data_IF_037760407449
#
_entry.id   IF_037760407449
#
_cell.length_a   1.000
_cell.length_b   1.000
_cell.length_c   1.000
_cell.angle_alpha   90.00
_cell.angle_beta   90.00
_cell.angle_gamma   90.00
#
_symmetry.space_group_name_H-M   'P 1'
#
loop_
_entity.id
_entity.type
_entity.pdbx_description
1 polymer ?
#
# COMPACT_ATOMS: atom_id res chain seq x y z
N UNK A 1 -29.05 8.55 -14.59
CA UNK A 1 -28.30 9.22 -13.62
C UNK A 1 -27.12 7.69 -12.99
N UNK A 2 -25.90 8.57 -12.78
CA UNK A 2 -25.35 6.81 -12.81
C UNK A 2 -24.48 7.52 -11.44
N UNK A 3 -23.34 6.70 -10.80
CA UNK A 3 -23.14 6.69 -9.23
C UNK A 3 -21.72 6.84 -9.40
N UNK A 4 -20.81 7.69 -8.91
CA UNK A 4 -19.68 7.54 -9.01
C UNK A 4 -18.60 7.51 -7.78
N UNK A 5 -17.29 7.32 -7.67
CA UNK A 5 -16.53 7.57 -6.36
C UNK A 5 -15.26 8.77 -6.28
N UNK A 6 -15.31 9.62 -5.91
CA UNK A 6 -14.15 10.91 -5.60
C UNK A 6 -12.86 10.07 -5.15
N UNK A 7 -11.90 10.97 -4.97
CA UNK A 7 -10.56 11.07 -4.08
C UNK A 7 -11.31 10.22 -2.74
N UNK A 8 -10.11 9.11 -2.21
CA UNK A 8 -10.63 8.18 -1.28
C UNK A 8 -10.71 8.59 -0.10
N UNK A 9 -11.17 8.81 0.61
CA UNK A 9 -11.53 9.43 2.69
C UNK A 9 -10.01 9.43 3.11
N UNK A 10 -9.76 8.29 3.01
CA UNK A 10 -7.89 8.14 4.08
C UNK A 10 -6.92 9.00 3.08
N UNK A 11 -6.94 9.30 1.95
CA UNK A 11 -6.14 10.12 1.55
C UNK A 11 -6.42 12.04 1.77
N UNK A 12 -7.89 12.32 1.96
CA UNK A 12 -7.88 13.12 2.00
C UNK A 12 -7.87 13.37 3.55
N UNK A 13 -8.27 12.26 4.41
CA UNK A 13 -7.58 12.44 5.68
C UNK A 13 -6.05 12.73 5.84
N UNK A 14 -5.36 11.92 5.64
CA UNK A 14 -3.87 12.39 5.77
C UNK A 14 -3.51 13.98 5.07
N UNK A 15 -4.12 14.27 4.23
CA UNK A 15 -3.77 15.58 3.54
C UNK A 15 -4.41 16.44 4.58
N UNK A 16 -5.00 16.27 5.61
CA UNK A 16 -5.75 17.17 6.60
C UNK A 16 -4.56 17.36 7.25
N UNK A 17 -4.50 16.11 7.85
CA UNK A 17 -3.29 15.89 9.13
C UNK A 17 -1.85 16.08 8.55
N UNK A 18 -1.33 16.30 7.48
CA UNK A 18 -0.31 16.84 7.09
C UNK A 18 -0.41 18.17 7.32
N UNK A 19 -1.08 18.97 6.96
CA UNK A 19 -1.68 20.11 6.58
C UNK A 19 -1.67 20.60 8.34
N UNK A 20 -1.83 19.85 9.19
CA UNK A 20 -2.30 20.20 10.22
C UNK A 20 -0.46 19.78 11.23
N UNK A 21 0.10 19.41 10.35
CA UNK A 21 1.71 18.92 10.82
C UNK A 21 1.54 17.75 11.81
N UNK A 22 0.36 17.24 11.98
CA UNK A 22 -0.26 15.54 12.51
C UNK A 22 -0.38 14.35 12.46
N UNK A 23 0.48 14.73 10.88
CA UNK A 23 0.12 13.29 10.22
C UNK A 23 1.67 12.25 10.85
N UNK A 24 0.73 10.67 10.68
CA UNK A 24 2.27 10.30 11.30
C UNK A 24 1.93 8.58 10.40
N UNK A 25 2.99 8.19 10.21
CA UNK A 25 3.29 6.95 9.61
C UNK A 25 1.88 6.14 9.26
N UNK A 26 1.45 5.59 10.25
CA UNK A 26 -0.11 4.90 10.93
C UNK A 26 -1.02 5.53 10.01
N UNK A 27 -1.25 6.91 9.73
CA UNK A 27 -1.82 7.53 8.65
C UNK A 27 -1.30 7.74 7.15
N UNK A 28 -0.45 7.61 6.92
CA UNK A 28 -0.21 8.07 5.94
C UNK A 28 -0.67 5.88 4.98
N UNK A 29 0.13 5.22 6.30
CA UNK A 29 -0.43 3.72 5.80
C UNK A 29 -1.91 3.61 5.42
N UNK A 30 -3.00 4.06 6.42
CA UNK A 30 -4.42 3.88 6.30
C UNK A 30 -4.78 5.01 4.91
N UNK A 31 -4.22 5.67 4.19
CA UNK A 31 -3.97 6.49 2.91
C UNK A 31 -4.27 5.35 2.19
N UNK A 32 -2.52 4.80 2.10
CA UNK A 32 -2.42 3.30 1.13
C UNK A 32 -3.51 2.52 0.90
N UNK A 33 -3.60 1.89 2.44
CA UNK A 33 -5.07 0.91 2.35
C UNK A 33 -6.03 1.87 1.40
N UNK A 34 -6.41 3.26 1.95
CA UNK A 34 -8.02 3.36 1.23
C UNK A 34 -7.68 3.67 -0.42
N UNK A 35 -6.53 4.20 -0.42
CA UNK A 35 -6.47 3.80 -2.22
C UNK A 35 -6.41 2.97 -2.74
N UNK A 36 -5.79 1.63 -2.08
CA UNK A 36 -5.62 0.53 -2.89
C UNK A 36 -7.37 -0.56 -2.75
N UNK A 37 -8.23 -0.03 -1.46
CA UNK A 37 -9.49 -0.32 -1.21
C UNK A 37 -10.09 0.29 -1.94
N UNK A 38 -10.17 1.49 -2.96
CA UNK A 38 -11.02 2.11 -3.97
C UNK A 38 -10.39 1.04 -5.42
N UNK A 39 -9.51 0.85 -5.66
CA UNK A 39 -8.34 0.22 -7.14
C UNK A 39 -9.23 -1.10 -6.91
N UNK A 40 -9.09 -2.06 -5.87
CA UNK A 40 -9.23 -3.40 -5.87
C UNK A 40 -10.90 -3.57 -5.85
N UNK A 41 -11.68 -2.91 -5.44
CA UNK A 41 -13.27 -2.38 -5.83
C UNK A 41 -13.98 -2.04 -7.37
N UNK A 42 -12.79 -1.63 -8.15
CA UNK A 42 -13.29 -0.94 -9.29
C UNK A 42 -13.98 0.28 -9.33
N UNK A 43 -13.51 1.07 -8.22
CA UNK A 43 -14.13 2.40 -7.77
C UNK A 43 -13.39 3.26 -8.11
N UNK A 44 -12.13 2.69 -8.97
CA UNK A 44 -11.01 4.06 -9.69
C UNK A 44 -10.62 3.40 -10.75
N UNK A 45 -10.22 4.20 -11.50
CA UNK A 45 -9.40 3.94 -13.01
C UNK A 45 -7.95 3.61 -12.81
N UNK A 46 -7.48 2.97 -13.59
CA UNK A 46 -5.53 2.85 -13.51
C UNK A 46 -5.26 4.46 -13.23
N UNK A 47 -5.33 5.44 -14.14
CA UNK A 47 -4.49 6.41 -14.22
C UNK A 47 -5.45 7.31 -12.97
N UNK A 48 -6.27 7.00 -12.36
CA UNK A 48 -6.78 7.65 -11.38
C UNK A 48 -5.59 7.53 -10.22
N UNK A 49 -5.54 5.66 -10.14
CA UNK A 49 -5.07 5.36 -9.24
C UNK A 49 -3.35 5.11 -9.00
N UNK A 50 -2.94 5.35 -9.87
CA UNK A 50 -1.22 5.98 -10.37
C UNK A 50 -1.12 7.05 -9.65
N UNK A 51 -1.93 7.98 -10.12
CA UNK A 51 -1.66 9.21 -9.73
C UNK A 51 -1.92 9.57 -8.26
N UNK A 52 -2.65 9.02 -7.68
CA UNK A 52 -2.72 8.74 -5.89
C UNK A 52 -1.63 8.40 -5.25
N UNK A 53 -1.17 6.69 -6.45
CA UNK A 53 0.31 6.48 -6.15
C UNK A 53 1.67 6.88 -5.94
N UNK A 54 1.75 8.13 -6.72
CA UNK A 54 2.91 9.03 -7.29
C UNK A 54 2.72 9.99 -5.87
N UNK A 55 1.25 10.57 -5.66
CA UNK A 55 1.07 11.48 -4.43
C UNK A 55 1.44 10.71 -3.23
N UNK A 56 1.12 9.32 -2.92
CA UNK A 56 1.48 8.77 -1.63
C UNK A 56 3.46 8.31 -1.70
N UNK A 57 3.97 8.08 -2.93
CA UNK A 57 5.27 8.19 -2.72
C UNK A 57 5.65 9.10 -2.73
N UNK A 58 5.42 10.40 -2.90
CA UNK A 58 6.13 11.53 -2.25
C UNK A 58 5.92 11.78 -1.07
N UNK A 59 4.96 11.45 -0.25
CA UNK A 59 4.71 11.39 1.03
C UNK A 59 5.51 10.74 1.78
N UNK A 60 5.59 9.38 0.82
CA UNK A 60 6.58 8.04 2.08
C UNK A 60 7.87 8.73 1.91
N UNK A 61 8.72 9.54 0.75
CA UNK A 61 10.23 9.94 0.37
C UNK A 61 10.30 10.66 1.67
N UNK A 62 9.54 11.87 1.44
CA UNK A 62 9.85 13.35 2.30
C UNK A 62 9.63 13.24 3.70
N UNK A 63 8.03 12.52 4.35
CA UNK A 63 8.07 12.51 5.94
C UNK A 63 7.59 10.85 5.95
N UNK A 64 7.84 10.33 5.20
CA UNK A 64 7.09 8.92 5.70
C UNK A 64 8.55 8.50 6.92
N UNK A 65 8.16 7.77 7.93
CA UNK A 65 9.30 6.78 8.55
C UNK A 65 10.02 7.93 9.64
N UNK A 66 9.63 9.09 9.87
CA UNK A 66 9.71 9.90 10.82
C UNK A 66 10.09 9.56 12.19
N UNK A 67 9.48 8.68 12.40
CA UNK A 67 9.03 7.97 14.04
C UNK A 67 9.69 6.88 13.92
N UNK A 68 11.05 6.31 13.25
CA UNK A 68 11.58 4.86 13.09
C UNK A 68 12.81 5.38 13.55
N UNK A 69 12.61 5.18 14.41
CA UNK A 69 14.23 5.21 15.38
C UNK A 69 14.72 3.81 14.95
N UNK A 70 15.68 3.96 14.10
CA UNK A 70 16.38 2.91 13.31
C UNK A 70 17.54 1.93 13.74
N UNK A 71 17.94 2.95 15.03
CA UNK A 71 19.25 2.53 15.64
C UNK A 71 19.62 3.65 17.23
N UNK A 72 19.78 2.57 18.39
CA UNK A 72 20.16 3.22 19.78
C UNK A 72 21.32 2.56 19.80
N UNK A 73 22.38 3.82 19.97
CA UNK A 73 23.82 3.27 20.53
C UNK A 73 23.64 3.02 21.93
N UNK A 74 23.93 2.14 22.52
CA UNK A 74 23.84 2.04 23.80
C UNK A 74 25.58 2.77 24.61
N UNK A 75 25.58 2.51 25.70
CA UNK A 75 26.69 3.55 26.85
C UNK A 75 28.12 2.52 26.37
N UNK A 76 27.80 1.32 25.87
CA UNK A 76 29.33 0.31 25.63
C UNK A 76 29.38 0.58 24.13
N UNK A 77 28.63 1.00 23.22
CA UNK A 77 29.26 1.07 21.60
C UNK A 77 28.89 0.38 21.22
N UNK A 78 27.47 -0.57 21.38
CA UNK A 78 26.65 -1.60 21.01
C UNK A 78 25.54 -1.19 20.09
N UNK A 79 25.69 -0.93 18.73
CA UNK A 79 24.15 -0.55 18.18
C UNK A 79 23.22 -1.36 17.75
N UNK A 80 22.08 -1.60 18.65
CA UNK A 80 20.95 -1.88 18.29
C UNK A 80 20.49 -1.12 17.11
N UNK A 81 19.90 -1.60 16.35
CA UNK A 81 18.96 -1.41 15.15
C UNK A 81 17.29 -2.26 15.79
N UNK A 82 16.95 -1.57 15.51
CA UNK A 82 15.00 -1.57 16.07
C UNK A 82 14.48 -2.06 14.78
N UNK A 83 13.95 -3.62 14.51
CA UNK A 83 13.04 -4.12 13.71
C UNK A 83 12.92 -3.19 12.89
N UNK A 84 12.44 -3.13 11.31
CA UNK A 84 11.87 -2.38 10.49
C UNK A 84 10.29 -1.99 10.70
N UNK A 85 9.44 -2.61 11.56
CA UNK A 85 8.41 -2.93 12.07
C UNK A 85 7.18 -1.95 11.93
N UNK A 86 7.77 -0.96 11.33
CA UNK A 86 6.92 0.53 10.91
C UNK A 86 7.29 1.16 9.77
N UNK A 87 8.30 0.52 8.81
CA UNK A 87 8.93 1.21 7.64
C UNK A 87 7.58 1.13 6.62
N UNK A 88 7.80 2.47 5.86
CA UNK A 88 6.46 1.64 4.55
C UNK A 88 7.93 2.12 3.61
N UNK A 89 7.72 1.29 2.41
CA UNK A 89 8.45 1.71 1.25
C UNK A 89 7.68 1.43 -0.06
N UNK A 90 7.54 2.37 -1.22
CA UNK A 90 6.90 1.86 -2.30
C UNK A 90 7.87 0.64 -3.40
N UNK A 91 6.84 -0.42 -3.65
CA UNK A 91 7.67 -1.45 -4.47
C UNK A 91 6.72 -2.12 -5.41
N UNK A 92 6.95 -2.36 -6.38
CA UNK A 92 6.67 -2.95 -7.64
C UNK A 92 6.10 -4.32 -6.96
N UNK A 93 4.67 -4.86 -7.05
CA UNK A 93 4.33 -6.09 -6.53
C UNK A 93 3.33 -6.80 -7.85
N UNK A 94 3.47 -7.54 -7.89
CA UNK A 94 2.59 -8.45 -8.88
C UNK A 94 1.22 -8.79 -8.31
N UNK A 95 0.01 -8.88 -9.56
CA UNK A 95 -1.69 -8.44 -9.07
C UNK A 95 -1.79 -9.96 -8.80
N UNK A 96 -1.00 -10.27 -7.86
CA UNK A 96 -1.45 -11.55 -6.88
C UNK A 96 -1.96 -11.74 -5.55
N UNK A 97 -3.09 -12.62 -5.60
CA UNK A 97 -3.97 -12.43 -4.05
C UNK A 97 -2.88 -13.26 -2.93
N UNK A 98 -2.87 -12.53 -1.57
CA UNK A 98 -2.31 -12.80 -0.47
C UNK A 98 -0.94 -13.60 -1.14
N UNK A 99 0.33 -13.26 -2.12
CA UNK A 99 1.28 -14.00 -2.34
C UNK A 99 2.41 -14.35 -1.03
N UNK A 100 2.21 -12.85 -0.15
CA UNK A 100 3.22 -13.36 0.95
C UNK A 100 2.85 -14.27 1.91
N UNK A 101 1.59 -14.73 2.15
CA UNK A 101 1.05 -15.40 2.81
C UNK A 101 0.77 -16.91 2.41
N UNK A 102 0.56 -16.99 0.91
CA UNK A 102 0.26 -18.46 0.62
C UNK A 102 1.24 -18.97 -0.39
N UNK A 103 1.26 -19.86 -1.01
CA UNK A 103 1.93 -20.51 -1.95
C UNK A 103 1.53 -19.54 -3.09
N UNK A 104 2.26 -19.81 -4.47
CA UNK A 104 2.11 -19.59 -5.48
C UNK A 104 1.10 -19.60 -6.38
N UNK A 105 1.11 -20.96 -6.55
CA UNK A 105 -0.26 -21.76 -6.88
C UNK A 105 -1.66 -21.22 -6.46
N UNK A 106 -2.15 -21.30 -5.35
CA UNK A 106 -3.05 -20.79 -4.37
C UNK A 106 -3.03 -19.10 -4.49
N UNK A 107 -2.19 -18.69 -4.98
CA UNK A 107 -2.66 -17.08 -5.19
C UNK A 107 -2.61 -16.44 -6.17
N UNK A 108 -1.78 -17.33 -7.37
CA UNK A 108 -2.56 -17.75 -9.21
C UNK A 108 -3.91 -17.73 -9.27
N UNK A 109 -4.44 -18.71 -8.50
CA UNK A 109 -5.82 -19.50 -8.68
C UNK A 109 -6.67 -18.37 -8.15
N UNK A 110 -6.94 -18.03 -6.90
CA UNK A 110 -7.56 -16.90 -6.67
C UNK A 110 -7.20 -15.47 -7.19
N UNK A 111 -6.16 -15.33 -7.65
CA UNK A 111 -6.05 -13.83 -8.21
C UNK A 111 -7.09 -13.74 -9.64
N UNK A 112 -8.41 -12.90 -9.65
CA UNK A 112 -9.02 -12.39 -10.41
C UNK A 112 -8.57 -11.81 -11.81
N UNK A 113 -7.44 -11.50 -11.69
CA UNK A 113 -6.68 -11.35 -13.00
C UNK A 113 -6.03 -12.26 -13.62
N UNK A 114 -5.45 -12.78 -12.90
CA UNK A 114 -4.68 -14.34 -13.14
C UNK A 114 -5.48 -15.61 -13.84
N UNK A 115 -6.47 -15.77 -13.04
CA UNK A 115 -7.64 -17.04 -13.32
C UNK A 115 -8.34 -16.67 -14.53
N UNK A 116 -8.63 -15.09 -14.62
CA UNK A 116 -9.50 -14.74 -15.79
C UNK A 116 -8.22 -14.96 -17.30
N UNK A 117 -7.15 -14.58 -17.51
CA UNK A 117 -6.14 -14.55 -18.01
C UNK A 117 -5.92 -15.98 -18.24
N UNK A 118 -5.88 -16.95 -17.87
CA UNK A 118 -4.98 -18.60 -17.82
C UNK A 118 -6.35 -19.54 -18.22
N UNK A 119 -7.49 -18.95 -17.78
CA UNK A 119 -9.14 -19.70 -17.43
C UNK A 119 -8.34 -21.11 -16.84
N UNK A 120 -8.04 -21.07 -15.99
CA UNK A 120 -7.67 -22.19 -14.57
C UNK A 120 -8.85 -22.37 -13.79
N UNK A 121 -10.63 -22.03 -14.38
CA UNK A 121 -11.62 -22.90 -14.04
C UNK A 121 -11.96 -24.15 -15.29
N UNK A 122 -10.88 -24.39 -16.33
CA UNK A 122 -11.15 -25.31 -17.47
C UNK A 122 -10.19 -26.46 -16.99
N UNK A 123 -10.38 -27.24 -17.68
CA UNK A 123 -8.94 -28.56 -17.57
C UNK A 123 -7.33 -28.49 -17.73
N UNK A 124 -8.12 -27.66 -19.26
CA UNK A 124 -7.03 -27.15 -20.17
C UNK A 124 -5.74 -26.07 -19.95
N UNK A 125 -6.39 -25.20 -18.76
CA UNK A 125 -6.23 -24.13 -18.14
C UNK A 125 -5.38 -23.97 -16.48
#
# INVERSE_FOLDING_TARGET
MGTFHGKPSGCLMYELSHSLRKNKNELLWLACVALTDQFVHERLTDERYQAGVMELEQHINSSGNLDAVTSVTLKDGTKITVPDSSRISYEDEPRLMLLQEWNLFDSMLCSSYIATKLKTWSDNG
#
